data_IF_732120733047
#
_entry.id   IF_732120733047
#
_cell.length_a   1.000
_cell.length_b   1.000
_cell.length_c   1.000
_cell.angle_alpha   90.00
_cell.angle_beta   90.00
_cell.angle_gamma   90.00
#
_symmetry.space_group_name_H-M   'P 1'
#
loop_
_entity.id
_entity.type
_entity.pdbx_description
1 polymer ?
#
# COMPACT_ATOMS: atom_id res chain seq x y z
N UNK A 1 -15.54 4.16 -41.92
CA UNK A 1 -15.56 4.60 -41.49
C UNK A 1 -15.67 3.86 -40.17
N UNK A 2 -15.76 2.56 -40.42
CA UNK A 2 -16.00 1.05 -39.09
C UNK A 2 -14.29 0.79 -38.60
N UNK A 3 -13.45 1.00 -39.46
CA UNK A 3 -12.07 1.13 -38.91
C UNK A 3 -11.75 1.96 -38.08
N UNK A 4 -11.63 3.41 -38.08
CA UNK A 4 -11.22 4.34 -37.63
C UNK A 4 -12.31 4.35 -36.10
N UNK A 5 -13.56 3.28 -36.18
CA UNK A 5 -14.87 3.83 -34.92
C UNK A 5 -14.14 2.52 -34.32
N UNK A 6 -13.44 1.23 -34.65
CA UNK A 6 -13.06 0.53 -34.11
C UNK A 6 -11.91 0.56 -33.03
N UNK A 7 -10.60 1.67 -33.88
CA UNK A 7 -9.53 1.85 -33.32
C UNK A 7 -9.94 3.27 -32.06
N UNK A 8 -10.68 4.02 -32.15
CA UNK A 8 -11.07 4.73 -31.35
C UNK A 8 -11.53 3.84 -29.91
N UNK A 9 -12.07 2.81 -30.17
CA UNK A 9 -12.83 2.15 -29.05
C UNK A 9 -11.85 1.71 -28.16
N UNK A 10 -10.46 0.72 -28.82
CA UNK A 10 -9.73 0.40 -28.54
C UNK A 10 -8.53 0.94 -27.37
N UNK A 11 -8.43 2.21 -28.26
CA UNK A 11 -7.45 4.07 -27.65
C UNK A 11 -8.95 3.88 -26.22
N UNK A 12 -9.68 3.93 -26.35
CA UNK A 12 -11.00 4.51 -24.87
C UNK A 12 -10.49 3.19 -23.93
N UNK A 13 -11.04 1.91 -24.76
CA UNK A 13 -10.33 1.11 -23.55
C UNK A 13 -9.03 1.04 -22.60
N UNK A 14 -7.57 1.42 -23.22
CA UNK A 14 -6.51 1.65 -23.30
C UNK A 14 -6.02 2.25 -22.08
N UNK A 15 -6.84 3.73 -22.66
CA UNK A 15 -7.18 4.81 -21.55
C UNK A 15 -7.66 4.90 -20.45
N UNK A 16 -8.65 3.83 -20.28
CA UNK A 16 -9.81 3.63 -19.21
C UNK A 16 -8.85 2.39 -18.38
N UNK A 17 -7.83 1.68 -18.27
CA UNK A 17 -7.09 1.05 -18.05
C UNK A 17 -6.17 2.10 -17.04
N UNK A 18 -5.60 2.92 -17.57
CA UNK A 18 -4.26 3.46 -16.73
C UNK A 18 -5.26 4.35 -15.37
N UNK A 19 -6.64 4.57 -15.65
CA UNK A 19 -7.15 5.10 -14.27
C UNK A 19 -7.41 4.20 -13.48
N UNK A 20 -7.46 3.01 -13.55
CA UNK A 20 -7.38 1.84 -12.18
C UNK A 20 -6.27 1.78 -11.58
N UNK A 21 -4.85 1.66 -12.05
CA UNK A 21 -3.62 1.95 -11.24
C UNK A 21 -3.40 3.35 -10.52
N UNK A 22 -3.97 4.55 -11.03
CA UNK A 22 -3.85 5.57 -10.47
C UNK A 22 -4.45 5.83 -9.09
N UNK A 23 -6.09 4.64 -9.28
CA UNK A 23 -6.63 4.80 -7.82
C UNK A 23 -5.76 3.98 -6.95
N UNK A 24 -5.67 2.71 -7.29
CA UNK A 24 -4.71 2.02 -6.35
C UNK A 24 -3.87 2.95 -5.18
N UNK A 25 -3.32 3.51 -6.35
CA UNK A 25 -1.83 4.57 -5.53
C UNK A 25 -2.59 5.35 -4.90
N UNK A 26 -3.66 6.37 -4.75
CA UNK A 26 -3.96 6.89 -4.26
C UNK A 26 -4.78 6.37 -2.62
N UNK A 27 -5.45 5.14 -2.55
CA UNK A 27 -5.69 4.33 -1.88
C UNK A 27 -4.33 4.30 -0.64
N UNK A 28 -2.99 3.41 -1.46
CA UNK A 28 -1.76 3.25 -0.61
C UNK A 28 -1.55 4.35 -0.10
N UNK A 29 -1.74 5.66 -0.87
CA UNK A 29 -0.51 6.72 -0.29
C UNK A 29 -1.49 7.24 1.30
N UNK A 30 -2.81 7.60 1.24
CA UNK A 30 -4.05 7.45 2.45
C UNK A 30 -4.03 7.42 3.53
N UNK A 31 -3.87 5.11 2.99
CA UNK A 31 -3.46 4.46 4.14
C UNK A 31 -2.09 4.86 4.91
N UNK A 32 -1.47 5.18 4.75
CA UNK A 32 0.10 5.66 4.76
C UNK A 32 0.22 6.44 5.39
N UNK A 33 -0.29 7.84 4.87
CA UNK A 33 -0.50 9.27 5.68
C UNK A 33 -1.24 8.89 7.49
N UNK A 34 -2.30 8.04 7.11
CA UNK A 34 -3.54 7.66 8.02
C UNK A 34 -2.59 6.71 9.41
N UNK A 35 -1.55 5.94 8.65
CA UNK A 35 -0.88 5.64 9.85
C UNK A 35 -0.26 5.91 10.30
N UNK A 36 0.74 6.94 10.10
CA UNK A 36 1.48 7.94 10.66
C UNK A 36 0.55 9.01 11.42
N UNK A 37 -0.44 9.13 11.14
CA UNK A 37 -1.31 10.49 12.07
C UNK A 37 -1.58 9.34 13.27
N UNK A 38 -2.17 7.80 13.17
CA UNK A 38 -1.98 7.22 14.49
C UNK A 38 -1.51 6.98 15.27
N UNK A 39 0.10 6.78 14.49
CA UNK A 39 1.40 6.98 15.21
C UNK A 39 1.49 8.03 15.79
N UNK A 40 1.57 8.97 15.61
CA UNK A 40 1.87 10.06 16.28
C UNK A 40 0.83 10.40 17.56
N UNK A 41 -0.52 10.08 17.21
CA UNK A 41 -1.31 9.76 18.17
C UNK A 41 -0.83 8.46 19.41
N UNK A 42 0.53 8.26 19.24
CA UNK A 42 0.74 6.40 19.93
C UNK A 42 -0.25 5.54 19.41
N UNK A 43 -1.23 5.36 19.05
CA UNK A 43 -2.26 4.45 18.48
C UNK A 43 -1.80 3.79 17.72
N UNK A 44 -0.67 2.87 18.22
CA UNK A 44 0.29 1.92 17.06
C UNK A 44 -0.60 0.90 16.38
N UNK A 45 -1.50 -0.03 17.35
CA UNK A 45 -2.70 -0.91 16.73
C UNK A 45 -3.69 -0.65 15.87
N UNK A 46 -3.95 0.81 15.84
CA UNK A 46 -4.60 1.64 14.87
C UNK A 46 -3.66 1.65 13.48
N UNK A 47 -2.75 2.52 13.61
CA UNK A 47 -1.71 2.69 13.03
C UNK A 47 -1.15 1.07 11.83
N UNK A 48 -1.14 -0.27 12.84
CA UNK A 48 -0.70 -1.58 11.97
C UNK A 48 -2.14 -1.76 11.42
N UNK A 49 -3.40 -1.68 11.67
CA UNK A 49 -4.91 -2.16 11.52
C UNK A 49 -5.09 -1.56 10.17
N UNK A 50 -5.01 0.19 9.84
CA UNK A 50 -4.97 0.54 8.82
C UNK A 50 -3.90 0.14 7.49
N UNK A 51 -2.89 -0.09 7.60
CA UNK A 51 -1.54 -0.54 6.75
C UNK A 51 -2.08 -1.82 6.22
N UNK A 52 -2.72 -2.67 6.91
CA UNK A 52 -3.19 -4.15 6.94
C UNK A 52 -4.47 -4.21 5.70
N UNK A 53 -4.89 -3.26 5.53
CA UNK A 53 -6.00 -2.78 5.09
C UNK A 53 -5.54 -2.68 3.10
N UNK A 54 -4.23 -2.34 3.16
CA UNK A 54 -3.10 -2.04 1.71
C UNK A 54 -2.34 -3.03 1.73
N UNK A 55 -2.28 -4.21 1.97
CA UNK A 55 -1.13 -5.29 2.84
C UNK A 55 -0.38 -5.32 1.29
N UNK A 56 0.64 -5.68 1.22
CA UNK A 56 1.80 -6.04 0.16
C UNK A 56 2.67 -6.56 0.85
N UNK A 57 2.50 -7.50 0.39
CA UNK A 57 3.54 -9.11 1.35
C UNK A 57 4.76 -8.90 0.93
N UNK A 58 5.16 -8.41 -0.62
CA UNK A 58 6.31 -8.23 -1.27
C UNK A 58 7.00 -6.80 -1.43
N UNK A 59 6.43 -5.97 -0.96
CA UNK A 59 6.61 -4.29 -0.74
C UNK A 59 8.20 -4.15 0.00
N UNK A 60 9.04 -4.35 -0.07
CA UNK A 60 10.07 -3.58 1.05
C UNK A 60 9.30 -2.06 2.19
N UNK A 61 8.69 -1.33 1.16
CA UNK A 61 8.01 -0.45 2.47
C UNK A 61 6.91 -0.45 3.46
N UNK A 62 6.38 -1.54 2.68
CA UNK A 62 5.16 -2.34 3.76
C UNK A 62 6.10 -3.08 4.92
N UNK A 63 6.64 -3.87 4.34
CA UNK A 63 7.51 -4.97 5.56
C UNK A 63 7.76 -3.84 6.47
N UNK A 64 9.31 -2.71 5.82
CA UNK A 64 9.61 -1.99 6.77
C UNK A 64 9.04 -1.10 7.66
N UNK A 65 7.82 -0.71 7.12
CA UNK A 65 6.81 0.32 8.50
C UNK A 65 6.12 -0.40 9.12
N UNK A 66 5.73 -1.98 8.82
CA UNK A 66 5.25 -3.09 9.70
C UNK A 66 6.05 -3.25 11.10
N UNK A 67 7.44 -3.79 10.60
CA UNK A 67 8.46 -3.72 11.30
C UNK A 67 8.51 -2.75 12.14
N UNK A 68 8.46 -1.50 12.04
CA UNK A 68 8.49 -0.50 12.72
C UNK A 68 7.51 -0.09 13.86
N UNK A 69 6.23 -0.32 13.28
CA UNK A 69 5.22 -0.09 14.30
C UNK A 69 4.99 -1.37 15.52
N UNK A 70 5.44 -2.57 14.80
CA UNK A 70 5.37 -3.81 15.68
C UNK A 70 6.06 -3.64 16.94
N UNK A 71 7.19 -2.72 16.58
CA UNK A 71 8.06 -2.39 17.36
C UNK A 71 7.99 -1.57 18.75
N UNK A 72 7.26 -0.26 18.33
CA UNK A 72 6.53 0.90 18.77
C UNK A 72 5.18 0.01 20.02
N UNK A 73 4.71 -1.07 19.24
CA UNK A 73 3.94 -1.63 19.91
C UNK A 73 3.97 -3.08 20.62
N UNK A 74 5.26 -2.84 21.30
CA UNK A 74 6.21 -3.59 21.77
C UNK A 74 6.24 -5.09 21.70
N UNK A 75 5.55 -5.43 20.34
CA UNK A 75 5.59 -6.93 19.50
C UNK A 75 6.69 -7.38 18.83
N UNK A 76 7.42 -7.14 19.95
CA UNK A 76 9.06 -7.84 19.11
C UNK A 76 9.28 -8.69 17.94
N UNK A 77 8.39 -9.88 18.08
CA UNK A 77 8.61 -10.64 17.73
C UNK A 77 7.83 -10.68 16.16
N UNK A 78 6.73 -10.34 15.94
CA UNK A 78 6.11 -10.00 14.76
C UNK A 78 7.10 -8.58 13.66
N UNK A 79 7.54 -7.63 14.87
CA UNK A 79 8.83 -6.51 14.38
C UNK A 79 9.99 -6.93 13.73
N UNK A 80 10.52 -8.08 14.45
CA UNK A 80 11.26 -9.13 13.72
C UNK A 80 11.21 -9.67 12.45
N UNK A 81 10.39 -10.00 12.04
CA UNK A 81 9.67 -10.94 11.53
C UNK A 81 9.20 -10.16 10.22
N UNK A 82 8.79 -8.94 10.31
CA UNK A 82 8.97 -7.64 9.36
C UNK A 82 9.92 -7.71 8.93
N UNK A 83 10.83 -7.19 9.54
CA UNK A 83 12.08 -6.53 9.41
C UNK A 83 13.36 -7.44 8.39
N UNK A 84 13.06 -8.97 8.94
CA UNK A 84 13.75 -9.50 7.96
C UNK A 84 13.08 -9.94 6.60
N UNK A 85 11.52 -9.96 6.84
CA UNK A 85 11.52 -10.03 5.15
C UNK A 85 11.37 -8.98 4.85
N UNK A 86 11.87 -7.43 4.66
CA UNK A 86 11.93 -6.04 4.68
C UNK A 86 13.63 -6.18 3.94
N UNK A 87 14.47 -7.00 5.07
CA UNK A 87 16.38 -7.28 4.55
C UNK A 87 16.38 -8.57 3.32
N UNK A 88 15.16 -9.31 3.20
CA UNK A 88 15.10 -10.07 2.00
C UNK A 88 14.38 -9.50 0.53
N UNK A 89 14.03 -8.50 0.33
CA UNK A 89 13.74 -8.08 -0.88
C UNK A 89 14.71 -7.49 -1.35
#
# INVERSE_FOLDING_TARGET
MEILRKQIMVVAILMASMSSFAQNDAVIRKAYKDSYAQEYNKLYGEAIAILNKVKDDNSYEYNLRMGWLYYMNKNYTQSQSFYQKAASL
#
